data_IF_542539734707
#
_entry.id   IF_542539734707
#
_cell.length_a   1.000
_cell.length_b   1.000
_cell.length_c   1.000
_cell.angle_alpha   90.00
_cell.angle_beta   90.00
_cell.angle_gamma   90.00
#
_symmetry.space_group_name_H-M   'P 1'
#
loop_
_entity.id
_entity.type
_entity.pdbx_description
1 polymer ?
#
# COMPACT_ATOMS: atom_id res chain seq x y z
N UNK A 1 -11.60 -11.15 -4.20
CA UNK A 1 -13.79 -10.63 -4.05
C UNK A 1 -13.49 -9.02 -4.42
N UNK A 2 -14.15 -8.55 -4.99
CA UNK A 2 -14.81 -7.16 -4.93
C UNK A 2 -15.48 -7.14 -4.10
N UNK A 3 -15.88 -6.88 -2.44
CA UNK A 3 -16.99 -6.48 -1.62
C UNK A 3 -16.62 -4.91 -1.22
N UNK A 4 -18.16 -4.73 -1.07
CA UNK A 4 -18.04 -3.21 -1.07
C UNK A 4 -19.26 -3.53 0.14
N UNK A 5 -18.60 -2.67 1.22
CA UNK A 5 -20.30 -2.07 2.07
C UNK A 5 -21.00 -0.83 2.65
N UNK A 6 -20.47 0.08 1.37
CA UNK A 6 -20.56 0.99 1.01
C UNK A 6 -22.42 0.95 0.47
N UNK A 7 -23.16 2.37 1.02
CA UNK A 7 -24.56 2.42 0.84
C UNK A 7 -24.59 3.52 0.50
N UNK A 8 -25.54 3.87 -0.16
CA UNK A 8 -26.76 5.05 -0.36
C UNK A 8 -25.96 5.79 -2.02
N UNK A 9 -25.67 7.16 -1.35
CA UNK A 9 -24.71 8.24 -2.11
C UNK A 9 -23.53 8.72 -1.62
N UNK A 10 -23.08 7.79 -1.30
CA UNK A 10 -21.38 7.64 -0.35
C UNK A 10 -20.59 7.32 -1.41
N UNK A 11 -20.41 7.77 -2.19
CA UNK A 11 -19.96 7.93 -3.77
C UNK A 11 -17.83 7.68 -3.52
N UNK A 12 -17.45 8.76 -2.14
CA UNK A 12 -16.32 8.41 -1.63
C UNK A 12 -15.84 7.21 -0.46
N UNK A 13 -16.82 6.95 0.11
CA UNK A 13 -16.52 5.30 0.48
C UNK A 13 -16.46 3.90 -0.31
N UNK A 14 -17.56 4.78 -1.89
CA UNK A 14 -17.48 3.29 -2.64
C UNK A 14 -15.92 3.42 -3.68
N UNK A 15 -15.50 4.78 -4.15
CA UNK A 15 -14.06 5.16 -4.52
C UNK A 15 -12.88 4.62 -3.53
N UNK A 16 -13.13 4.76 -2.10
CA UNK A 16 -12.02 3.86 -1.24
C UNK A 16 -11.96 2.03 -1.17
N UNK A 17 -13.34 1.74 -0.76
CA UNK A 17 -13.48 0.53 -0.74
C UNK A 17 -13.14 -0.30 -2.23
N UNK A 18 -13.87 0.15 -3.09
CA UNK A 18 -13.01 -0.53 -4.78
C UNK A 18 -11.55 -0.26 -5.00
N UNK A 19 -11.07 0.86 -4.68
CA UNK A 19 -9.49 1.08 -4.66
C UNK A 19 -8.63 0.23 -3.76
N UNK A 20 -9.42 -0.15 -2.86
CA UNK A 20 -8.72 -1.33 -1.95
C UNK A 20 -8.56 -2.51 -2.15
N UNK A 21 -9.84 -2.85 -2.99
CA UNK A 21 -10.26 -4.53 -3.28
C UNK A 21 -9.32 -4.55 -4.82
N UNK A 22 -9.42 -3.34 -5.73
CA UNK A 22 -8.64 -3.25 -6.89
C UNK A 22 -7.66 -3.61 -6.76
N UNK A 23 -6.63 -3.14 -5.71
CA UNK A 23 -5.57 -2.93 -5.36
C UNK A 23 -5.22 -4.70 -5.16
N UNK A 24 -6.09 -5.21 -4.13
CA UNK A 24 -5.76 -7.00 -4.07
C UNK A 24 -5.51 -7.55 -5.44
N UNK A 25 -6.76 -7.39 -6.27
CA UNK A 25 -6.53 -7.90 -7.85
C UNK A 25 -5.21 -8.09 -8.31
N UNK A 26 -4.93 -6.81 -8.50
CA UNK A 26 -3.20 -6.20 -9.21
C UNK A 26 -2.26 -6.77 -8.13
N UNK A 27 -2.49 -6.95 -7.06
CA UNK A 27 -1.07 -7.46 -6.32
C UNK A 27 -1.02 -9.03 -5.96
N UNK A 28 -2.04 -9.75 -7.16
CA UNK A 28 -1.80 -10.97 -7.07
C UNK A 28 -2.12 -11.68 -5.79
N UNK A 29 -2.89 -10.94 -4.83
CA UNK A 29 -3.10 -11.50 -3.60
C UNK A 29 -3.66 -12.92 -3.61
N UNK A 30 -4.05 -13.90 -4.75
CA UNK A 30 -4.81 -15.18 -4.23
C UNK A 30 -3.41 -16.22 -5.15
N UNK A 31 -2.52 -15.46 -5.79
CA UNK A 31 -1.38 -16.64 -6.16
C UNK A 31 -0.66 -17.17 -4.62
N UNK A 32 -0.38 -18.59 -4.27
CA UNK A 32 0.18 -19.04 -3.66
C UNK A 32 -0.42 -19.38 -1.95
N UNK A 33 -1.62 -19.73 -2.12
CA UNK A 33 -2.72 -19.81 -1.09
C UNK A 33 -2.61 -21.39 -0.85
N UNK A 34 -1.79 -21.28 0.39
CA UNK A 34 -1.92 -23.09 0.99
C UNK A 34 -2.59 -22.97 1.71
N UNK A 35 -3.36 -24.25 1.50
CA UNK A 35 -4.35 -24.51 2.53
C UNK A 35 -4.71 -24.22 3.84
N UNK A 36 -3.93 -23.67 4.72
CA UNK A 36 -4.05 -24.33 5.82
C UNK A 36 -3.23 -22.77 6.86
N UNK A 37 -2.92 -21.64 6.18
CA UNK A 37 -2.65 -21.03 7.66
C UNK A 37 -2.26 -19.40 6.83
N UNK A 38 -2.79 -18.19 7.12
CA UNK A 38 -2.73 -17.15 6.79
C UNK A 38 -0.93 -16.92 6.32
N UNK A 39 -0.88 -15.95 5.77
CA UNK A 39 0.47 -14.93 4.99
C UNK A 39 1.08 -14.42 6.12
N UNK A 40 2.31 -14.70 6.43
CA UNK A 40 2.61 -13.74 7.43
C UNK A 40 2.86 -12.04 6.68
N UNK A 41 2.91 -12.51 5.78
CA UNK A 41 3.35 -11.06 4.93
C UNK A 41 2.01 -10.06 4.39
N UNK A 42 0.94 -10.85 4.52
CA UNK A 42 -0.30 -9.80 3.75
C UNK A 42 -0.69 -9.06 4.81
N UNK A 43 -0.58 -8.70 5.76
CA UNK A 43 -0.33 -7.00 6.07
C UNK A 43 -0.22 -6.00 5.64
N UNK A 44 1.17 -6.29 4.89
CA UNK A 44 2.26 -5.20 3.57
C UNK A 44 0.69 -5.21 2.22
N UNK A 45 0.51 -6.27 2.36
CA UNK A 45 -1.00 -6.20 0.97
C UNK A 45 -1.82 -5.28 1.43
N UNK A 46 -2.34 -5.74 2.54
CA UNK A 46 -3.48 -4.60 3.17
C UNK A 46 -2.99 -3.09 3.53
N UNK A 47 -1.59 -2.76 3.75
CA UNK A 47 -1.09 -1.18 3.90
C UNK A 47 -1.14 -1.10 2.71
N UNK A 48 -0.17 -1.45 1.21
CA UNK A 48 -0.02 -0.88 -0.14
C UNK A 48 -1.65 -0.67 -0.51
N UNK A 49 -2.75 -1.47 0.20
CA UNK A 49 -4.24 -1.25 -0.60
C UNK A 49 -4.57 -0.26 0.26
N UNK A 50 -4.93 0.12 1.69
CA UNK A 50 -4.93 0.92 2.63
C UNK A 50 -4.28 2.16 1.74
N UNK A 51 -3.02 2.39 1.57
CA UNK A 51 -2.47 3.62 0.65
C UNK A 51 -2.84 3.55 -0.76
N UNK A 52 -3.53 2.66 -1.54
CA UNK A 52 -3.67 2.74 -2.83
C UNK A 52 -5.37 3.55 -2.83
N UNK A 53 -6.25 3.16 -1.74
CA UNK A 53 -7.47 3.46 -1.52
C UNK A 53 -7.36 5.32 -1.21
N UNK A 54 -6.82 5.69 -0.57
CA UNK A 54 -6.39 6.94 0.19
C UNK A 54 -5.74 7.90 -1.39
N UNK A 55 -4.72 7.36 -1.83
CA UNK A 55 -3.89 8.17 -3.01
C UNK A 55 -5.30 8.22 -4.05
N UNK A 56 -6.05 7.35 -4.20
CA UNK A 56 -6.79 7.29 -5.25
C UNK A 56 -8.16 8.26 -5.00
N UNK A 57 -8.49 8.59 -3.81
CA UNK A 57 -9.40 9.63 -3.24
C UNK A 57 -8.45 10.72 -3.38
N UNK A 58 -7.47 11.27 -3.44
CA UNK A 58 -6.78 12.57 -3.63
C UNK A 58 -6.94 12.52 -4.80
N UNK A 59 -6.33 11.48 -5.85
CA UNK A 59 -5.89 11.79 -6.94
C UNK A 59 -7.33 12.17 -7.92
N UNK A 60 -8.76 11.83 -7.76
CA UNK A 60 -9.50 12.05 -7.86
C UNK A 60 -10.27 13.40 -7.91
N UNK A 61 -9.60 13.65 -6.47
CA UNK A 61 -10.23 14.61 -5.75
C UNK A 61 -9.56 16.24 -6.47
N UNK A 62 -8.10 15.40 -7.10
CA UNK A 62 -7.49 16.73 -7.77
C UNK A 62 -7.65 16.88 -9.12
N UNK A 63 -8.01 15.50 -9.96
CA UNK A 63 -8.50 15.72 -10.98
C UNK A 63 -9.56 16.19 -11.53
N UNK A 64 -10.83 15.93 -10.76
CA UNK A 64 -12.19 16.12 -10.57
C UNK A 64 -12.48 17.85 -10.96
N UNK A 65 -11.34 18.63 -9.68
CA UNK A 65 -11.47 19.62 -9.71
C UNK A 65 -11.40 20.90 -10.78
N UNK A 66 -10.40 20.19 -12.06
CA UNK A 66 -10.15 20.72 -13.41
C UNK A 66 -11.36 20.01 -14.55
N UNK A 67 -11.28 18.70 -14.54
CA UNK A 67 -11.12 17.92 -15.08
C UNK A 67 -11.97 16.58 -15.01
N UNK A 68 -13.35 16.44 -14.54
CA UNK A 68 -14.21 15.74 -13.70
C UNK A 68 -14.78 14.58 -15.35
N UNK A 69 -14.99 13.61 -14.85
CA UNK A 69 -15.87 12.93 -15.73
C UNK A 69 -17.07 13.51 -16.57
N UNK A 70 -17.94 14.10 -15.43
CA UNK A 70 -19.41 15.10 -16.04
C UNK A 70 -18.80 16.10 -15.08
N UNK A 71 -19.21 17.51 -16.41
CA UNK A 71 -18.82 18.51 -15.23
C UNK A 71 -19.53 18.81 -14.32
N UNK A 72 -20.96 18.25 -13.73
CA UNK A 72 -21.56 18.84 -12.79
C UNK A 72 -20.85 17.93 -11.17
N UNK A 73 -19.78 16.54 -11.94
CA UNK A 73 -18.87 16.04 -10.49
C UNK A 73 -17.85 17.18 -10.25
N UNK A 74 -17.28 18.19 -10.76
CA UNK A 74 -16.58 19.22 -10.46
C UNK A 74 -16.38 19.42 -8.64
N UNK A 75 -17.70 19.26 -8.30
CA UNK A 75 -18.71 20.08 -6.81
C UNK A 75 -18.06 18.88 -5.90
N UNK A 76 -18.08 17.58 -6.18
CA UNK A 76 -17.87 16.41 -5.33
C UNK A 76 -16.53 16.14 -5.37
N UNK A 77 -15.66 17.39 -5.60
CA UNK A 77 -14.05 17.05 -5.37
C UNK A 77 -13.48 17.34 -4.23
N UNK A 78 -14.29 18.19 -3.30
CA UNK A 78 -14.21 18.72 -2.29
C UNK A 78 -14.51 17.53 -0.95
N UNK A 79 -15.43 16.90 -1.40
CA UNK A 79 -15.89 15.94 -0.92
C UNK A 79 -15.10 14.25 -0.67
N UNK A 80 -14.49 13.89 -1.71
CA UNK A 80 -13.28 13.33 -2.01
C UNK A 80 -11.98 13.57 -0.95
N UNK A 81 -11.65 15.15 -1.02
CA UNK A 81 -10.25 15.49 -0.36
C UNK A 81 -11.04 15.68 1.08
N UNK A 82 -11.87 15.75 1.68
CA UNK A 82 -12.05 16.12 2.37
C UNK A 82 -11.97 14.49 3.49
N UNK A 83 -12.71 13.52 3.22
CA UNK A 83 -12.59 12.43 3.09
C UNK A 83 -10.86 11.49 3.27
N UNK A 84 -10.77 11.93 1.90
CA UNK A 84 -8.86 11.80 2.57
C UNK A 84 -8.44 12.32 2.91
N UNK A 85 -8.44 13.39 3.69
CA UNK A 85 -7.39 14.33 4.70
C UNK A 85 -8.07 13.79 6.14
N UNK A 86 -9.25 13.65 6.47
CA UNK A 86 -9.77 12.72 7.54
C UNK A 86 -9.16 11.67 7.45
N UNK A 87 -9.14 10.24 6.39
CA UNK A 87 -8.67 9.56 6.93
C UNK A 87 -7.23 9.25 7.14
N UNK A 88 -6.26 10.22 6.42
CA UNK A 88 -5.10 9.73 6.98
C UNK A 88 -4.50 11.26 7.86
N UNK A 89 -5.11 11.78 8.56
CA UNK A 89 -5.38 12.52 9.54
C UNK A 89 -5.18 12.05 10.62
N UNK A 90 -5.81 10.69 10.71
CA UNK A 90 -6.11 10.11 12.31
C UNK A 90 -4.85 10.13 13.14
N UNK A 91 -4.86 9.86 14.24
CA UNK A 91 -3.60 10.69 15.00
C UNK A 91 -2.78 9.15 15.10
N UNK A 92 -3.54 7.85 14.93
CA UNK A 92 -3.00 6.62 15.41
C UNK A 92 -2.37 6.23 13.78
N UNK A 93 -2.41 7.05 12.30
CA UNK A 93 -1.59 6.33 10.96
C UNK A 93 -0.45 6.96 11.80
N UNK A 94 -0.13 8.00 12.48
CA UNK A 94 1.53 8.59 12.58
C UNK A 94 1.90 7.31 12.98
N UNK A 95 3.90 7.59 13.00
CA UNK A 95 4.69 7.29 13.67
C UNK A 95 4.65 8.17 15.20
N UNK A 96 4.84 7.25 16.56
CA UNK A 96 5.40 7.73 17.49
C UNK A 96 6.45 8.41 17.49
N UNK A 97 6.11 9.76 18.25
CA UNK A 97 7.24 10.92 17.90
C UNK A 97 8.62 10.71 17.64
N UNK A 98 9.58 10.93 17.60
CA UNK A 98 11.24 10.14 17.23
C UNK A 98 11.14 8.59 16.68
N UNK A 99 9.96 7.97 16.38
CA UNK A 99 10.61 6.88 16.06
C UNK A 99 10.57 6.51 14.66
N UNK A 100 11.27 5.75 14.06
CA UNK A 100 11.18 5.21 12.68
C UNK A 100 10.63 4.49 12.17
N UNK A 101 10.37 4.26 11.10
CA UNK A 101 9.69 3.36 10.04
C UNK A 101 10.34 1.72 10.38
N UNK A 102 11.41 1.64 10.05
CA UNK A 102 12.07 0.25 10.89
C UNK A 102 11.83 -0.23 12.47
N UNK A 103 12.10 1.08 13.30
CA UNK A 103 12.11 0.98 14.43
C UNK A 103 10.48 0.33 14.86
N UNK A 104 9.47 1.08 14.30
CA UNK A 104 8.15 0.63 14.45
C UNK A 104 8.01 -0.99 13.93
N UNK A 105 8.40 -1.00 12.94
CA UNK A 105 7.99 -2.47 12.84
C UNK A 105 8.93 -3.20 13.54
N UNK A 106 10.11 -3.13 13.55
CA UNK A 106 10.80 -3.69 14.68
C UNK A 106 10.04 -4.38 15.77
N UNK A 107 9.00 -3.47 16.32
CA UNK A 107 8.41 -3.76 17.56
C UNK A 107 7.39 -4.32 17.41
N UNK A 108 6.81 -4.40 15.98
CA UNK A 108 5.17 -4.62 15.57
C UNK A 108 5.31 -5.81 14.40
N UNK A 109 6.35 -6.32 14.08
CA UNK A 109 6.35 -7.55 13.09
C UNK A 109 5.73 -9.00 13.68
N UNK A 110 5.81 -9.11 14.69
CA UNK A 110 5.00 -10.45 15.20
C UNK A 110 3.98 -10.55 15.37
N UNK A 111 3.03 -9.12 15.94
CA UNK A 111 1.35 -9.00 15.89
C UNK A 111 1.11 -9.23 14.67
N UNK A 112 1.55 -8.19 13.35
CA UNK A 112 1.14 -7.93 12.42
C UNK A 112 1.06 -9.19 11.38
N UNK A 113 2.31 -10.32 11.65
CA UNK A 113 2.61 -11.54 11.03
C UNK A 113 1.82 -12.41 11.68
N UNK A 114 1.19 -12.55 12.48
CA UNK A 114 -0.19 -13.38 13.39
C UNK A 114 -1.27 -13.04 12.52
N UNK A 115 -1.70 -11.63 12.85
CA UNK A 115 -2.88 -11.40 12.37
C UNK A 115 -2.54 -9.61 10.86
N UNK A 116 -3.30 -10.08 10.52
CA UNK A 116 -2.64 -9.00 8.84
C UNK A 116 -3.97 -8.75 8.94
N UNK A 117 -4.83 -8.53 9.72
CA UNK A 117 -5.88 -7.37 9.76
C UNK A 117 -5.81 -6.61 11.04
N UNK A 118 -4.63 -5.84 11.27
CA UNK A 118 -4.61 -5.28 12.11
C UNK A 118 -4.64 -3.71 12.01
N UNK A 119 -5.85 -3.57 11.64
CA UNK A 119 -5.99 -2.14 10.98
C UNK A 119 -5.26 -0.88 11.49
N UNK A 120 -5.21 -0.38 12.50
CA UNK A 120 -4.72 0.61 13.41
C UNK A 120 -2.88 0.65 12.60
N UNK A 121 -2.39 -0.59 13.06
CA UNK A 121 -1.17 -1.14 12.61
C UNK A 121 -0.62 -1.13 10.91
N UNK A 122 -1.62 -1.41 9.98
CA UNK A 122 -1.81 -1.27 8.44
C UNK A 122 -2.02 0.19 8.50
N UNK A 123 -2.53 0.99 8.97
CA UNK A 123 -2.86 2.10 8.63
C UNK A 123 -2.10 2.93 8.58
N UNK A 124 -0.57 3.13 9.65
CA UNK A 124 0.78 3.58 9.82
C UNK A 124 1.53 3.23 8.77
N UNK A 125 1.74 1.93 8.37
CA UNK A 125 2.57 1.76 7.59
C UNK A 125 1.94 2.38 5.73
N UNK A 126 0.04 2.02 5.94
CA UNK A 126 -0.15 2.81 4.64
C UNK A 126 0.20 4.34 4.59
N UNK A 127 0.45 5.14 5.46
CA UNK A 127 0.72 6.72 5.29
C UNK A 127 1.93 6.89 4.72
N UNK A 128 2.88 6.39 5.67
CA UNK A 128 4.31 5.60 5.30
C UNK A 128 4.57 5.55 3.60
N UNK A 129 3.63 4.47 3.05
CA UNK A 129 3.83 3.87 1.79
C UNK A 129 3.44 4.84 0.47
N UNK A 130 2.02 5.64 1.55
CA UNK A 130 1.26 7.14 0.37
C UNK A 130 2.14 8.03 0.27
N UNK A 131 3.20 8.14 1.22
CA UNK A 131 3.78 9.47 1.31
C UNK A 131 4.99 9.12 0.00
N UNK A 132 5.23 7.91 -0.28
CA UNK A 132 6.45 7.37 -1.32
C UNK A 132 5.59 7.18 -2.34
N UNK A 133 4.33 6.94 -2.86
CA UNK A 133 3.96 6.78 -3.74
C UNK A 133 3.15 7.90 -4.61
N UNK A 134 2.96 9.11 -3.38
CA UNK A 134 2.78 10.44 -3.96
C UNK A 134 3.62 11.21 -4.48
N UNK A 135 5.41 10.92 -4.45
CA UNK A 135 6.00 11.71 -5.00
C UNK A 135 6.22 11.01 -6.28
N UNK A 136 6.27 9.59 -6.13
CA UNK A 136 6.28 8.64 -7.65
C UNK A 136 5.10 8.25 -8.12
N UNK A 137 4.06 8.35 -8.64
CA UNK A 137 2.66 8.25 -8.75
C UNK A 137 3.04 6.86 -10.53
N UNK A 138 3.88 6.97 -10.99
CA UNK A 138 4.06 6.28 -12.00
C UNK A 138 4.41 4.67 -11.79
N UNK A 139 5.04 4.81 -10.19
CA UNK A 139 5.50 3.09 -9.49
C UNK A 139 4.28 2.31 -9.10
N UNK A 140 2.85 3.15 -8.75
CA UNK A 140 1.52 2.46 -8.90
C UNK A 140 1.63 1.07 -9.55
N UNK A 141 2.50 0.81 -10.84
CA UNK A 141 2.15 -0.23 -11.56
C UNK A 141 3.24 -1.26 -11.21
N UNK A 142 4.18 -1.28 -9.87
CA UNK A 142 5.01 -1.95 -9.36
C UNK A 142 4.36 -3.07 -8.72
N UNK A 143 3.02 -3.09 -8.23
CA UNK A 143 2.28 -3.72 -7.21
C UNK A 143 1.70 -4.99 -8.66
N UNK A 144 1.87 -4.64 -9.21
CA UNK A 144 1.32 -5.69 -10.34
C UNK A 144 2.54 -6.94 -10.31
N UNK A 145 3.84 -6.66 -9.46
CA UNK A 145 4.94 -7.75 -9.80
C UNK A 145 4.52 -8.13 -7.86
N UNK A 146 4.01 -7.80 -7.22
CA UNK A 146 3.44 -8.56 -5.96
C UNK A 146 3.32 -9.75 -6.43
N UNK A 147 3.40 -10.89 -5.29
CA UNK A 147 3.42 -11.99 -5.15
C UNK A 147 3.44 -12.95 -6.03
N UNK A 148 4.16 -12.62 -6.95
CA UNK A 148 4.16 -13.39 -8.34
C UNK A 148 5.33 -14.46 -8.06
N UNK A 149 5.98 -14.69 -6.82
CA UNK A 149 6.47 -15.78 -6.40
C UNK A 149 5.78 -16.30 -5.21
N UNK A 150 5.22 -17.52 -5.70
CA UNK A 150 4.46 -18.42 -4.50
C UNK A 150 4.81 -18.74 -3.14
N UNK A 151 6.14 -19.23 -3.60
CA UNK A 151 7.48 -19.82 -2.06
C UNK A 151 7.65 -18.54 -1.48
N UNK A 152 7.87 -16.98 -1.98
CA UNK A 152 7.75 -16.17 -0.91
C UNK A 152 7.18 -15.41 -0.14
N UNK A 153 5.62 -16.22 0.02
CA UNK A 153 4.73 -15.69 0.76
C UNK A 153 4.57 -16.35 1.79
N UNK A 154 5.49 -17.22 2.49
CA UNK A 154 6.06 -17.88 3.76
C UNK A 154 7.29 -17.33 4.22
N UNK A 155 8.09 -16.54 3.31
CA UNK A 155 9.65 -16.60 4.09
C UNK A 155 9.30 -14.76 4.65
N UNK A 156 10.80 -15.22 5.08
CA UNK A 156 11.06 -13.69 6.19
C UNK A 156 10.30 -12.38 4.99
N UNK A 157 9.90 -11.15 5.62
CA UNK A 157 9.16 -10.11 5.07
C UNK A 157 10.63 -9.71 4.02
N UNK A 158 11.82 -9.47 4.60
CA UNK A 158 13.02 -9.01 3.46
C UNK A 158 13.05 -9.56 2.76
N UNK A 159 12.70 -10.75 2.81
CA UNK A 159 12.95 -11.67 1.47
C UNK A 159 11.93 -11.62 0.50
N UNK A 160 10.43 -11.35 1.14
CA UNK A 160 9.44 -11.03 0.29
C UNK A 160 9.17 -9.92 -0.06
N UNK A 161 10.16 -8.94 -0.09
CA UNK A 161 10.11 -7.41 -0.35
C UNK A 161 11.30 -7.34 -1.65
N UNK A 162 12.54 -8.02 -1.98
CA UNK A 162 13.23 -8.60 -2.35
C UNK A 162 12.72 -9.17 -3.39
N UNK A 163 11.55 -10.22 -3.38
CA UNK A 163 11.45 -11.19 -4.71
C UNK A 163 10.49 -9.99 -5.13
N UNK A 164 9.51 -9.44 -4.60
CA UNK A 164 9.37 -8.22 -5.25
C UNK A 164 9.94 -7.31 -6.47
N UNK A 165 10.95 -6.53 -6.04
CA UNK A 165 12.48 -5.78 -6.10
C UNK A 165 12.88 -7.34 -7.76
N UNK A 166 13.26 -8.17 -7.60
CA UNK A 166 13.68 -9.18 -8.26
C UNK A 166 12.70 -9.14 -9.25
N UNK A 167 11.37 -9.55 -8.98
CA UNK A 167 10.20 -10.15 -10.26
C UNK A 167 9.73 -8.52 -11.11
N UNK A 168 9.73 -7.02 -10.36
CA UNK A 168 9.73 -6.25 -11.05
C UNK A 168 10.52 -5.95 -12.24
N UNK A 169 10.30 -4.60 -13.59
CA UNK A 169 11.33 -4.43 -14.28
C UNK A 169 12.33 -3.40 -13.83
N UNK A 170 13.27 -3.12 -14.55
CA UNK A 170 14.29 -2.28 -13.92
C UNK A 170 13.96 -0.77 -13.16
N UNK A 171 12.79 -0.29 -14.04
CA UNK A 171 12.32 1.03 -13.63
C UNK A 171 11.56 1.19 -12.50
N UNK A 172 11.46 0.27 -11.99
CA UNK A 172 10.65 0.12 -10.61
C UNK A 172 11.70 -0.11 -9.50
N UNK A 173 12.60 -0.80 -10.35
CA UNK A 173 13.63 -1.36 -8.66
C UNK A 173 14.09 -0.24 -8.02
N UNK A 174 14.45 0.69 -8.30
CA UNK A 174 15.04 1.54 -7.64
C UNK A 174 14.00 2.03 -6.55
N UNK A 175 12.37 2.53 -6.88
CA UNK A 175 11.45 2.57 -5.63
C UNK A 175 11.08 1.89 -4.53
N UNK A 176 11.19 0.34 -5.77
CA UNK A 176 11.11 -0.81 -4.42
C UNK A 176 12.44 -0.82 -3.23
N UNK A 177 13.34 -0.26 -3.60
CA UNK A 177 14.32 -0.29 -2.66
C UNK A 177 14.62 0.97 -1.85
N UNK A 178 13.91 1.95 -1.60
CA UNK A 178 13.19 2.91 -1.09
C UNK A 178 12.22 2.37 -0.42
N UNK A 179 11.45 1.46 -0.76
CA UNK A 179 9.70 0.64 0.27
C UNK A 179 10.65 -0.02 1.08
N UNK A 180 11.61 -1.14 0.62
CA UNK A 180 12.30 -2.09 1.32
C UNK A 180 13.10 -1.31 2.42
N UNK A 181 13.52 0.25 2.26
CA UNK A 181 14.90 1.26 3.05
C UNK A 181 13.70 1.58 4.13
N UNK A 182 12.55 1.33 4.04
CA UNK A 182 11.42 2.29 5.43
C UNK A 182 11.59 0.85 6.26
N UNK A 183 11.73 -0.47 6.07
CA UNK A 183 11.08 -1.32 6.67
C UNK A 183 12.84 -2.14 7.28
N UNK A 184 13.57 -2.37 6.48
CA UNK A 184 14.88 -3.31 6.70
C UNK A 184 15.78 -2.26 5.79
N UNK A 185 16.64 -0.98 6.12
CA UNK A 185 17.98 -0.42 5.33
C UNK A 185 18.82 -0.63 5.12
N UNK A 186 19.82 -1.85 5.98
CA UNK A 186 20.66 -2.48 5.95
C UNK A 186 20.32 -2.92 4.49
N UNK A 187 19.15 -4.03 3.98
CA UNK A 187 18.65 -4.74 3.29
C UNK A 187 18.90 -3.91 1.80
N UNK A 188 18.00 -2.82 2.05
CA UNK A 188 18.11 -1.79 0.87
C UNK A 188 19.42 -1.28 0.41
N UNK A 189 20.65 -1.41 0.90
CA UNK A 189 21.98 -0.44 0.58
C UNK A 189 22.35 -1.88 -0.13
N UNK A 190 22.25 -3.00 0.23
CA UNK A 190 22.65 -4.42 -0.42
C UNK A 190 22.42 -4.18 -1.70
N UNK A 191 20.94 -4.18 -1.86
CA UNK A 191 20.31 -4.15 -3.29
C UNK A 191 20.49 -3.14 -4.06
N UNK A 192 20.39 -1.76 -3.41
CA UNK A 192 20.91 -0.84 -4.84
C UNK A 192 23.07 -0.49 -5.08
N UNK A 193 23.56 -1.48 -4.28
CA UNK A 193 24.73 -1.77 -4.65
C UNK A 193 24.97 -3.12 -5.35
N UNK A 194 23.97 -4.03 -5.62
CA UNK A 194 24.25 -4.56 -6.73
C UNK A 194 23.59 -4.24 -7.87
N UNK A 195 22.72 -3.37 -8.12
CA UNK A 195 21.74 -2.93 -9.23
C UNK A 195 23.12 -1.95 -10.06
N UNK A 196 23.97 -1.45 -9.84
CA UNK A 196 24.94 -0.73 -10.15
C UNK A 196 25.97 -1.55 -10.89
N UNK A 197 26.28 -2.68 -10.77
CA UNK A 197 26.98 -3.28 -11.62
C UNK A 197 26.26 -4.46 -12.82
#
# INVERSE_FOLDING_TARGET
>A
MILLSARNRRWAQYAYQFSHELCHVLSNFGHGQTNNGGKPNQWFEEAVCEAAAVFTLRSMASTWASNPPFPDWKDYAPVLREYAEQLSGEAHRRLPYGMSASAWYATNRQAVSENPYLREKNEVCANLLLSLFERNPEHWTAIAYLNLDPTAAAAAFAEYLESWHRAAPAKHQVFIAEVIALFAPKRSEELRTASVK
#
